data_IF_531858822711
#
_entry.id   IF_531858822711
#
_cell.length_a   1.000
_cell.length_b   1.000
_cell.length_c   1.000
_cell.angle_alpha   90.00
_cell.angle_beta   90.00
_cell.angle_gamma   90.00
#
_symmetry.space_group_name_H-M   'P 1'
#
loop_
_entity.id
_entity.type
_entity.pdbx_description
1 polymer ?
#
# COMPACT_ATOMS: atom_id res chain seq x y z
N UNK A 1 -7.80 23.68 -39.92
CA UNK A 1 -7.46 22.10 -39.52
C UNK A 1 -6.26 22.02 -38.59
N UNK A 2 -6.13 22.30 -37.41
CA UNK A 2 -4.76 21.54 -36.82
C UNK A 2 -5.23 20.90 -35.69
N UNK A 3 -4.49 19.67 -35.95
CA UNK A 3 -4.70 18.58 -35.39
C UNK A 3 -4.34 18.73 -33.84
N UNK A 4 -5.13 18.41 -33.29
CA UNK A 4 -4.81 18.55 -31.51
C UNK A 4 -4.00 17.28 -30.95
N UNK A 5 -2.48 17.97 -30.88
CA UNK A 5 -1.37 17.14 -30.19
C UNK A 5 -1.94 16.80 -28.96
N UNK A 6 -2.73 16.11 -28.92
CA UNK A 6 -2.95 15.13 -27.29
C UNK A 6 -1.48 14.05 -27.21
N UNK A 7 -0.69 14.87 -26.62
CA UNK A 7 0.06 14.27 -25.84
C UNK A 7 -0.49 13.20 -24.67
N UNK A 8 -0.75 11.88 -25.38
CA UNK A 8 -1.38 10.80 -24.17
C UNK A 8 -0.02 11.27 -22.73
N UNK A 9 0.37 11.67 -22.10
CA UNK A 9 0.81 11.24 -20.61
C UNK A 9 -0.14 10.74 -20.04
N UNK A 10 -0.06 8.65 -20.32
CA UNK A 10 -0.56 8.47 -19.55
C UNK A 10 -0.63 8.69 -18.61
N UNK A 11 -1.88 9.46 -17.60
CA UNK A 11 -2.35 10.02 -16.50
C UNK A 11 -1.91 8.76 -15.06
N UNK A 12 -1.37 9.16 -14.55
CA UNK A 12 -0.71 8.59 -13.21
C UNK A 12 -1.52 8.12 -12.71
N UNK A 13 -2.28 6.94 -12.12
CA UNK A 13 -3.26 6.37 -11.53
C UNK A 13 -2.98 5.96 -10.49
N UNK A 14 -3.60 6.19 -9.16
CA UNK A 14 -3.54 5.85 -7.74
C UNK A 14 -4.38 4.56 -7.68
N UNK A 15 -3.82 3.10 -7.10
CA UNK A 15 -4.58 2.52 -6.51
C UNK A 15 -4.32 2.57 -5.20
N UNK A 16 -5.57 2.11 -4.54
CA UNK A 16 -5.54 1.64 -2.83
C UNK A 16 -5.40 -0.09 -2.21
N UNK A 17 -3.99 0.18 -2.01
CA UNK A 17 -3.27 -1.20 -1.40
C UNK A 17 -4.13 -1.62 0.02
N UNK A 18 -5.31 -2.26 0.72
CA UNK A 18 -5.53 -2.66 1.54
C UNK A 18 -4.49 -3.46 2.85
N UNK A 19 -3.54 -3.35 3.43
CA UNK A 19 -2.63 -3.78 4.03
C UNK A 19 -3.18 -4.66 4.90
N UNK A 20 -2.89 -5.66 6.02
CA UNK A 20 -3.66 -6.29 6.52
C UNK A 20 -2.41 -6.78 7.82
N UNK A 21 -2.35 -6.91 9.12
CA UNK A 21 -1.41 -7.24 10.00
C UNK A 21 -1.43 -8.44 9.60
N UNK A 22 -0.01 -8.85 9.45
CA UNK A 22 0.53 -10.34 9.36
C UNK A 22 0.05 -11.06 10.94
N UNK A 23 -0.42 -12.28 10.75
CA UNK A 23 -0.54 -13.02 11.75
C UNK A 23 0.23 -14.36 12.98
N UNK A 24 1.80 -14.26 11.86
CA UNK A 24 2.34 -14.86 12.04
C UNK A 24 3.57 -15.06 11.24
N UNK A 25 4.70 -15.64 11.30
CA UNK A 25 6.03 -15.64 10.41
C UNK A 25 5.78 -15.91 8.94
N UNK A 26 4.73 -17.00 8.85
CA UNK A 26 4.46 -17.29 7.48
C UNK A 26 3.41 -16.19 7.27
N UNK A 27 3.17 -15.68 7.85
CA UNK A 27 1.73 -14.92 7.11
C UNK A 27 2.30 -14.09 5.94
N UNK A 28 1.85 -14.64 4.12
CA UNK A 28 2.19 -13.46 2.97
C UNK A 28 1.66 -12.32 3.16
N UNK A 29 0.76 -11.37 4.47
CA UNK A 29 0.38 -10.50 4.92
C UNK A 29 1.65 -9.41 5.08
N UNK A 30 3.16 -10.28 5.06
CA UNK A 30 4.23 -9.39 5.83
C UNK A 30 4.90 -8.70 4.95
N UNK A 31 4.27 -8.57 3.38
CA UNK A 31 4.57 -7.80 2.42
C UNK A 31 3.48 -6.60 1.88
N UNK A 32 4.08 -5.46 2.28
CA UNK A 32 5.40 -4.36 1.85
C UNK A 32 6.55 -5.43 2.37
N UNK A 33 7.66 -5.34 1.31
CA UNK A 33 9.11 -5.03 1.41
C UNK A 33 9.04 -3.62 1.41
N UNK A 34 9.34 -2.74 2.19
CA UNK A 34 9.45 -1.33 2.12
C UNK A 34 10.57 -1.23 1.77
N UNK A 35 11.38 -1.77 2.57
CA UNK A 35 12.77 -1.69 2.40
C UNK A 35 13.52 -1.85 1.42
N UNK A 36 13.31 -2.42 0.09
CA UNK A 36 13.56 -3.38 -0.96
C UNK A 36 12.95 -2.57 -1.93
N UNK A 37 11.75 -1.96 -1.31
CA UNK A 37 10.40 -1.09 -2.19
C UNK A 37 10.04 -2.15 -3.77
N UNK A 38 9.45 -3.19 -2.66
CA UNK A 38 8.62 -4.40 -3.44
C UNK A 38 7.48 -4.86 -2.52
N UNK A 39 6.31 -4.81 -3.27
CA UNK A 39 5.11 -5.21 -3.39
C UNK A 39 4.66 -6.72 -4.01
N UNK A 40 4.42 -7.45 -3.29
CA UNK A 40 3.46 -8.72 -4.31
C UNK A 40 4.82 -9.97 -4.27
N UNK A 41 5.37 -10.38 -3.49
CA UNK A 41 6.57 -11.23 -3.83
C UNK A 41 6.45 -12.36 -2.83
N UNK A 42 5.47 -12.24 -2.00
CA UNK A 42 4.76 -13.25 -1.68
C UNK A 42 3.75 -13.74 -1.76
N UNK A 43 3.28 -13.22 -2.62
CA UNK A 43 1.95 -13.58 -3.79
C UNK A 43 0.55 -13.12 -3.05
N UNK A 44 1.05 -11.86 -2.15
CA UNK A 44 -0.43 -11.38 -1.64
C UNK A 44 -0.98 -11.05 -2.58
N UNK A 45 -2.07 -10.71 -2.55
CA UNK A 45 -2.45 -9.61 -3.46
C UNK A 45 -2.63 -10.27 -5.15
N UNK A 46 -2.47 -11.58 -5.46
CA UNK A 46 -2.17 -12.39 -6.47
C UNK A 46 -3.76 -13.29 -6.84
N UNK A 47 -4.90 -13.16 -6.17
CA UNK A 47 -6.11 -12.99 -6.75
C UNK A 47 -6.72 -11.71 -6.71
N UNK A 48 -6.32 -10.65 -7.09
CA UNK A 48 -7.06 -9.39 -7.39
C UNK A 48 -5.96 -8.19 -7.85
N UNK A 49 -5.57 -7.34 -7.31
CA UNK A 49 -4.98 -5.86 -7.51
C UNK A 49 -3.53 -6.67 -7.98
N UNK A 50 -2.94 -7.84 -8.17
CA UNK A 50 -1.57 -8.71 -8.63
C UNK A 50 -1.68 -9.52 -8.84
N UNK A 51 -3.48 -9.50 -9.82
CA UNK A 51 -3.07 -10.78 -10.55
C UNK A 51 -3.02 -10.50 -11.87
N UNK A 52 -1.94 -11.15 -12.73
CA UNK A 52 -1.72 -10.93 -14.20
C UNK A 52 -2.19 -10.42 -15.00
N UNK A 53 -4.06 -11.66 -14.99
CA UNK A 53 -4.66 -11.50 -15.24
C UNK A 53 -5.91 -10.35 -15.57
N UNK A 54 -5.72 -9.88 -14.79
CA UNK A 54 -6.87 -9.25 -14.68
C UNK A 54 -6.20 -7.55 -13.91
N UNK A 55 -5.12 -7.36 -13.92
CA UNK A 55 -4.54 -6.74 -12.87
C UNK A 55 -4.83 -5.23 -14.21
N UNK A 56 -5.00 -3.53 -13.76
CA UNK A 56 -5.14 -2.67 -14.00
C UNK A 56 -3.38 -1.50 -14.07
N UNK A 57 -3.02 -2.07 -13.12
CA UNK A 57 -1.44 -2.19 -12.99
C UNK A 57 -0.71 -1.43 -14.12
N UNK A 58 0.10 -0.14 -14.09
CA UNK A 58 0.72 0.16 -15.24
C UNK A 58 1.85 0.31 -14.53
N UNK A 59 2.96 1.09 -15.55
CA UNK A 59 4.47 1.49 -15.20
C UNK A 59 3.56 3.18 -15.00
N UNK A 60 4.22 3.81 -13.84
CA UNK A 60 4.19 5.09 -13.92
C UNK A 60 2.97 5.27 -12.64
N UNK A 61 2.25 4.36 -12.56
CA UNK A 61 0.91 4.64 -11.62
C UNK A 61 1.86 4.21 -10.05
N UNK A 62 0.93 4.97 -9.25
CA UNK A 62 1.26 4.82 -7.35
C UNK A 62 0.18 4.06 -6.78
N UNK A 63 0.98 3.33 -5.49
CA UNK A 63 0.10 2.80 -4.60
C UNK A 63 -0.19 3.76 -3.18
N UNK A 64 -1.48 3.71 -2.84
CA UNK A 64 -1.77 4.66 -1.94
C UNK A 64 -1.82 3.69 -1.10
N UNK A 65 -1.35 2.93 0.20
CA UNK A 65 -1.57 1.77 1.15
C UNK A 65 -1.67 2.15 2.70
N UNK A 66 -3.07 1.60 2.80
CA UNK A 66 -4.28 1.61 3.61
C UNK A 66 -3.99 0.70 4.87
N UNK A 67 -3.66 1.38 6.05
CA UNK A 67 -3.40 -0.01 7.45
C UNK A 67 -4.85 0.47 8.03
N UNK A 68 -5.16 -0.91 8.39
CA UNK A 68 -6.08 -0.96 9.38
C UNK A 68 -5.15 -0.50 10.85
N UNK A 69 -5.93 0.09 11.95
CA UNK A 69 -5.62 0.07 13.88
C UNK A 69 -6.79 -0.04 14.12
N UNK A 70 -6.81 0.23 15.46
CA UNK A 70 -8.40 -0.37 16.40
C UNK A 70 -9.10 1.33 15.85
N UNK A 71 -9.96 0.98 15.24
CA UNK A 71 -11.22 1.82 14.92
C UNK A 71 -10.91 2.60 13.75
N UNK A 72 -9.87 2.64 13.25
CA UNK A 72 -9.69 3.69 11.84
C UNK A 72 -8.90 2.50 10.99
N UNK A 73 -9.04 3.84 10.16
CA UNK A 73 -7.66 3.43 8.51
C UNK A 73 -6.90 4.79 8.68
N UNK A 74 -5.68 4.48 8.10
CA UNK A 74 -4.58 5.50 7.69
C UNK A 74 -4.18 5.11 6.54
N UNK A 75 -3.98 6.03 5.91
CA UNK A 75 -2.90 5.77 4.59
C UNK A 75 -1.54 5.95 5.14
N UNK A 76 -0.88 4.89 5.10
CA UNK A 76 0.53 4.97 6.00
C UNK A 76 1.42 5.43 4.47
N UNK A 77 1.79 5.54 3.23
CA UNK A 77 2.51 5.88 2.33
C UNK A 77 1.48 6.36 0.83
N UNK A 78 2.18 6.69 0.05
CA UNK A 78 2.17 7.10 -1.41
C UNK A 78 3.49 6.71 -1.83
N UNK A 79 3.29 5.72 -2.75
CA UNK A 79 4.32 5.28 -3.65
C UNK A 79 5.06 6.03 -4.21
N UNK A 80 6.21 5.82 -4.57
CA UNK A 80 6.65 7.16 -6.31
C UNK A 80 5.85 6.15 -7.21
N UNK A 81 6.12 6.37 -7.93
CA UNK A 81 5.75 5.91 -9.65
C UNK A 81 6.41 4.68 -9.32
N UNK A 82 5.08 3.68 -9.77
CA UNK A 82 6.15 2.04 -9.74
C UNK A 82 6.31 1.66 -11.28
N UNK A 83 6.87 0.60 -10.91
CA UNK A 83 7.33 -0.57 -12.18
C UNK A 83 6.85 -1.77 -11.75
N UNK A 84 5.91 -2.63 -12.59
CA UNK A 84 5.26 -3.36 -12.70
C UNK A 84 6.26 -4.35 -13.60
N UNK A 85 6.67 -5.59 -12.77
CA UNK A 85 7.53 -6.60 -12.87
C UNK A 85 6.84 -8.06 -12.36
N UNK A 86 7.39 -9.03 -13.17
CA UNK A 86 7.14 -10.33 -12.91
C UNK A 86 6.89 -11.24 -14.23
N UNK A 87 6.01 -12.02 -14.36
CA UNK A 87 5.99 -13.09 -15.46
C UNK A 87 4.60 -13.20 -15.01
N UNK A 88 3.91 -14.48 -16.32
CA UNK A 88 2.61 -14.29 -16.50
C UNK A 88 1.88 -15.20 -15.52
N UNK A 89 2.73 -15.93 -14.33
CA UNK A 89 2.24 -16.39 -12.94
C UNK A 89 2.28 -15.81 -11.62
N UNK A 90 2.95 -14.42 -11.66
CA UNK A 90 3.23 -13.71 -10.44
C UNK A 90 4.00 -12.51 -11.07
N UNK A 91 3.02 -11.31 -9.86
CA UNK A 91 3.40 -10.12 -10.12
C UNK A 91 4.15 -9.66 -9.07
N UNK A 92 5.41 -8.72 -9.40
CA UNK A 92 5.95 -7.77 -8.28
C UNK A 92 6.05 -6.29 -8.32
N UNK A 93 5.61 -5.35 -7.80
CA UNK A 93 5.36 -3.83 -8.43
C UNK A 93 6.86 -3.48 -7.43
N UNK A 94 8.02 -2.87 -8.22
CA UNK A 94 8.80 -2.36 -7.47
C UNK A 94 8.45 -1.07 -7.23
N UNK A 95 9.36 -0.06 -6.77
CA UNK A 95 9.86 1.66 -6.51
C UNK A 95 10.83 1.57 -5.96
N UNK A 96 11.29 3.18 -5.85
CA UNK A 96 12.80 3.59 -5.64
C UNK A 96 12.32 2.53 -4.05
N UNK A 97 13.58 2.49 -3.55
CA UNK A 97 13.95 1.73 -2.50
C UNK A 97 14.33 2.83 -1.43
N UNK A 98 14.62 3.82 -1.63
CA UNK A 98 14.77 5.11 -0.80
C UNK A 98 13.65 5.44 0.14
N UNK A 99 12.51 5.16 -0.78
CA UNK A 99 10.89 5.24 -0.07
C UNK A 99 10.97 4.72 1.10
N UNK A 100 10.31 5.69 2.10
CA UNK A 100 9.85 4.79 3.26
C UNK A 100 8.43 5.35 3.75
N UNK A 101 7.46 4.55 4.02
CA UNK A 101 6.13 5.12 4.61
C UNK A 101 5.96 5.77 5.70
N UNK A 102 5.41 6.54 5.89
CA UNK A 102 4.85 7.25 7.26
C UNK A 102 4.27 6.20 8.36
N UNK A 103 5.28 7.06 9.58
CA UNK A 103 4.29 6.41 10.79
C UNK A 103 2.87 6.23 11.37
N UNK A 104 2.65 5.26 11.25
CA UNK A 104 1.44 4.74 12.08
C UNK A 104 0.37 5.63 12.09
N UNK A 105 1.23 6.34 13.30
CA UNK A 105 0.21 8.00 13.95
C UNK A 105 0.17 8.85 13.49
N UNK A 106 1.28 8.97 12.62
CA UNK A 106 1.18 10.44 11.74
C UNK A 106 0.87 10.45 10.50
N UNK A 107 0.22 9.30 9.70
CA UNK A 107 0.05 8.60 9.14
C UNK A 107 -1.62 9.52 8.45
N UNK A 108 -1.80 10.02 7.47
CA UNK A 108 -3.51 10.36 7.74
C UNK A 108 -4.43 9.67 7.49
N UNK A 109 -5.39 10.41 8.20
CA UNK A 109 -6.67 9.62 8.50
C UNK A 109 -7.50 9.00 7.62
N UNK A 110 -7.46 7.85 6.98
CA UNK A 110 -8.39 7.52 6.12
C UNK A 110 -9.80 7.83 6.11
N UNK A 111 -10.12 6.87 7.38
CA UNK A 111 -11.56 7.22 7.86
C UNK A 111 -11.33 6.46 9.57
N UNK A 112 -12.18 6.83 10.38
CA UNK A 112 -12.74 6.36 11.62
C UNK A 112 -13.69 5.56 11.85
N UNK A 113 -14.51 5.37 12.89
CA UNK A 113 -15.84 4.66 13.04
C UNK A 113 -16.61 6.07 13.44
N UNK A 114 -16.10 6.91 14.11
CA UNK A 114 -16.98 8.19 14.42
C UNK A 114 -17.04 8.98 12.94
N UNK A 115 -16.43 8.78 12.05
CA UNK A 115 -16.38 9.13 10.96
C UNK A 115 -16.01 10.60 10.02
N UNK A 116 -14.69 10.69 11.48
CA UNK A 116 -13.62 11.81 10.75
C UNK A 116 -12.67 10.77 9.77
N UNK A 117 -12.11 12.13 8.88
CA UNK A 117 -11.21 11.56 7.72
C UNK A 117 -10.74 13.35 7.23
N UNK A 118 -9.25 13.27 6.32
CA UNK A 118 -8.61 13.55 6.14
C UNK A 118 -8.89 13.94 4.34
N UNK A 119 -9.86 12.69 4.07
CA UNK A 119 -9.96 12.75 2.03
C UNK A 119 -11.46 12.84 2.57
N UNK A 120 -12.51 13.56 2.42
CA UNK A 120 -13.72 13.79 2.35
C UNK A 120 -14.30 13.13 1.04
N UNK A 121 -13.40 12.96 0.25
CA UNK A 121 -13.80 12.04 -0.62
C UNK A 121 -14.32 10.26 -0.67
N UNK A 122 -12.95 10.34 0.15
CA UNK A 122 -13.36 8.68 0.46
C UNK A 122 -14.65 7.97 1.53
N UNK A 123 -14.87 9.10 2.05
CA UNK A 123 -16.23 9.16 3.35
C UNK A 123 -17.16 8.72 2.26
N UNK A 124 -17.85 10.11 1.52
CA UNK A 124 -18.62 9.50 -0.05
C UNK A 124 -18.62 8.22 -0.62
N UNK A 125 -17.16 7.95 -1.00
CA UNK A 125 -17.39 6.49 -1.26
C UNK A 125 -17.58 5.80 -0.31
N UNK A 126 -17.43 5.39 0.26
CA UNK A 126 -17.67 4.08 1.69
C UNK A 126 -19.07 4.26 1.91
N UNK A 127 -19.95 5.29 1.73
CA UNK A 127 -21.25 5.30 2.33
C UNK A 127 -22.31 4.20 2.18
N UNK A 128 -22.34 3.98 0.39
CA UNK A 128 -23.32 3.08 0.27
C UNK A 128 -22.70 1.69 0.81
N UNK A 129 -21.78 1.05 1.09
CA UNK A 129 -20.95 -0.42 1.52
C UNK A 129 -21.86 -0.35 2.97
N UNK A 130 -22.37 -1.98 2.68
CA UNK A 130 -23.20 -2.90 3.72
C UNK A 130 -22.09 -3.07 4.55
N UNK A 131 -21.76 -2.36 5.56
CA UNK A 131 -21.71 -2.85 7.00
C UNK A 131 -21.87 -1.67 8.18
N UNK A 132 -21.87 -1.87 9.60
CA UNK A 132 -22.56 -1.09 10.37
C UNK A 132 -21.23 -0.02 11.02
N UNK A 133 -20.00 -0.33 10.84
CA UNK A 133 -18.72 1.05 10.84
C UNK A 133 -18.16 1.46 9.73
N UNK A 134 -17.75 2.55 9.71
CA UNK A 134 -16.88 3.16 8.66
C UNK A 134 -16.13 2.49 8.38
N UNK A 135 -15.08 1.88 9.52
CA UNK A 135 -14.03 1.43 9.33
C UNK A 135 -14.28 0.10 8.52
N UNK A 136 -15.22 -0.56 8.55
CA UNK A 136 -15.81 -2.28 7.99
C UNK A 136 -16.35 -1.71 6.83
N UNK A 137 -16.90 -0.27 6.46
CA UNK A 137 -17.28 -0.17 4.97
C UNK A 137 -16.20 0.16 4.28
N UNK A 138 -15.37 0.44 4.69
CA UNK A 138 -13.83 1.26 3.78
C UNK A 138 -12.74 -0.29 3.71
N UNK A 139 -12.67 -0.68 4.53
CA UNK A 139 -11.77 -2.39 4.71
C UNK A 139 -12.76 -3.19 3.49
N UNK A 140 -13.95 -3.50 3.54
CA UNK A 140 -14.90 -3.67 2.63
C UNK A 140 -14.70 -3.32 1.36
N UNK A 141 -14.55 -2.16 0.83
CA UNK A 141 -14.14 -1.57 -0.47
C UNK A 141 -13.41 -1.58 -0.81
N UNK A 142 -12.23 -1.12 0.21
CA UNK A 142 -11.12 -1.31 -0.34
C UNK A 142 -9.99 -2.20 -0.57
N UNK A 143 -10.36 -3.66 0.07
CA UNK A 143 -9.68 -4.85 0.38
C UNK A 143 -9.96 -5.83 -1.20
N UNK A 144 -11.27 -5.50 -2.06
CA UNK A 144 -11.22 -6.41 -3.20
C UNK A 144 -10.82 -4.99 -4.02
N UNK A 145 -10.91 -4.05 -4.01
CA UNK A 145 -10.65 -3.13 -5.11
C UNK A 145 -9.29 -3.12 -6.17
N UNK A 146 -9.43 -3.33 -7.43
CA UNK A 146 -8.27 -3.82 -8.37
C UNK A 146 -8.37 -2.60 -9.21
N UNK A 147 -9.48 -1.36 -9.41
CA UNK A 147 -9.43 -0.91 -9.79
C UNK A 147 -8.72 0.71 -9.53
N UNK A 148 -8.22 1.68 -10.11
CA UNK A 148 -7.59 3.36 -9.21
C UNK A 148 -8.99 3.58 -8.47
N UNK A 149 -8.00 4.34 -7.59
CA UNK A 149 -9.29 5.20 -6.69
C UNK A 149 -9.80 6.48 -8.04
N UNK A 150 -11.08 7.15 -7.82
CA UNK A 150 -11.35 7.94 -8.46
C UNK A 150 -10.95 9.36 -8.61
N UNK A 151 -11.18 10.30 -9.42
CA UNK A 151 -10.41 11.48 -9.88
C UNK A 151 -10.06 12.37 -8.15
N UNK A 152 -11.38 12.19 -7.44
CA UNK A 152 -11.36 13.08 -6.11
C UNK A 152 -10.77 12.86 -5.48
N UNK A 153 -10.86 11.45 -5.02
CA UNK A 153 -9.62 10.52 -4.00
C UNK A 153 -8.44 10.37 -4.38
N UNK A 154 -7.85 10.27 -5.51
CA UNK A 154 -6.60 10.46 -6.07
C UNK A 154 -6.05 11.97 -5.93
N UNK A 155 -6.82 12.84 -6.14
CA UNK A 155 -5.96 14.41 -5.99
C UNK A 155 -5.89 14.76 -4.12
N UNK A 156 -7.15 13.95 -3.60
CA UNK A 156 -6.96 14.45 -2.57
C UNK A 156 -5.80 13.98 -1.47
N UNK A 157 -5.29 12.48 -2.05
CA UNK A 157 -3.98 11.72 -1.50
C UNK A 157 -2.98 12.28 -1.59
N UNK A 158 -3.02 12.81 -3.28
CA UNK A 158 -1.87 13.68 -3.62
C UNK A 158 -1.09 14.73 -2.70
N UNK A 159 -2.25 15.54 -2.88
CA UNK A 159 -2.21 17.07 -2.19
C UNK A 159 -1.57 16.60 -0.65
N UNK A 160 -2.60 15.45 0.19
CA UNK A 160 -1.87 15.54 1.31
C UNK A 160 -0.51 15.25 1.52
N UNK A 161 -0.23 13.97 0.51
CA UNK A 161 1.56 14.02 0.71
C UNK A 161 2.41 15.03 0.30
N UNK A 162 1.94 16.08 -0.54
CA UNK A 162 2.69 16.78 -0.92
C UNK A 162 2.87 17.93 -0.08
N UNK A 163 1.54 18.63 0.61
CA UNK A 163 1.62 19.39 2.23
C UNK A 163 1.71 18.77 3.08
N UNK A 164 1.86 17.42 3.51
CA UNK A 164 2.43 16.76 4.86
C UNK A 164 3.57 15.83 4.28
N UNK A 165 5.13 16.82 4.89
CA UNK A 165 5.90 15.54 4.96
C UNK A 165 6.13 14.54 6.34
N UNK A 166 4.91 13.64 6.37
CA UNK A 166 4.91 12.42 7.37
C UNK A 166 6.28 11.89 8.24
N UNK A 167 6.46 11.86 9.51
CA UNK A 167 7.71 10.81 9.73
C UNK A 167 7.63 9.86 8.91
N UNK A 168 9.01 9.68 8.40
CA UNK A 168 8.97 8.23 7.76
C UNK A 168 9.85 7.56 8.80
N UNK A 169 9.43 5.92 8.16
CA UNK A 169 9.58 4.96 9.24
C UNK A 169 10.85 4.52 9.04
N UNK A 170 11.92 3.63 9.97
CA UNK A 170 13.08 2.61 10.18
C UNK A 170 12.68 1.50 9.87
N UNK A 171 11.55 1.03 10.77
CA UNK A 171 10.58 -0.12 10.30
C UNK A 171 9.55 -0.55 10.50
N UNK A 172 9.49 -1.50 9.45
CA UNK A 172 8.17 -1.57 8.79
C UNK A 172 6.84 -1.95 9.54
N UNK A 173 7.33 -2.28 11.15
CA UNK A 173 6.67 -2.92 11.84
C UNK A 173 5.55 -1.15 12.19
N UNK A 174 6.41 -0.13 12.75
CA UNK A 174 6.01 1.20 12.53
C UNK A 174 4.81 1.66 11.49
N UNK A 175 5.22 1.12 10.38
CA UNK A 175 3.82 1.24 9.46
C UNK A 175 2.45 0.72 9.91
N UNK A 176 2.19 -0.34 10.85
CA UNK A 176 1.18 -1.28 11.05
C UNK A 176 0.56 -1.22 12.66
N UNK A 177 0.84 -0.39 13.14
CA UNK A 177 0.63 0.42 14.66
C UNK A 177 1.09 1.41 14.99
N UNK A 178 0.54 2.12 15.98
CA UNK A 178 1.32 3.00 16.80
C UNK A 178 2.38 2.34 17.41
N UNK A 179 3.45 2.87 18.22
CA UNK A 179 4.76 2.62 18.95
C UNK A 179 4.61 1.41 20.07
N UNK A 180 3.18 1.78 21.02
CA UNK A 180 2.80 1.40 21.95
C UNK A 180 1.89 0.26 21.79
N UNK A 181 1.57 -0.17 20.22
CA UNK A 181 0.38 -1.58 20.24
C UNK A 181 1.23 -2.55 20.32
N UNK A 182 0.13 -3.39 20.58
CA UNK A 182 0.27 -4.69 21.18
C UNK A 182 0.62 -5.56 19.90
N UNK A 183 0.70 -5.42 18.68
CA UNK A 183 1.32 -6.08 17.43
C UNK A 183 2.67 -5.64 17.27
N UNK A 184 2.88 -4.40 17.52
CA UNK A 184 4.21 -4.07 17.35
C UNK A 184 5.23 -4.38 18.73
N UNK A 185 4.64 -4.45 19.65
CA UNK A 185 5.44 -5.42 20.83
C UNK A 185 5.68 -6.70 20.36
N UNK A 186 4.40 -7.47 19.95
CA UNK A 186 4.38 -8.82 19.45
C UNK A 186 5.31 -9.33 18.13
N UNK A 187 5.45 -8.50 17.47
CA UNK A 187 6.85 -8.57 16.39
C UNK A 187 7.68 -7.89 16.78
N UNK A 188 8.27 -7.00 17.50
CA UNK A 188 9.47 -7.02 18.09
C UNK A 188 10.04 -8.54 18.74
N UNK A 189 9.43 -8.88 19.61
CA UNK A 189 9.65 -10.05 20.87
C UNK A 189 9.93 -11.70 19.18
N UNK A 190 8.99 -11.13 18.38
CA UNK A 190 9.78 -12.19 17.09
C UNK A 190 10.32 -12.14 16.09
N UNK A 191 11.48 -11.06 16.24
CA UNK A 191 12.37 -10.49 15.42
C UNK A 191 12.15 -9.96 14.38
N UNK A 192 10.75 -9.37 13.89
CA UNK A 192 10.02 -9.08 12.80
C UNK A 192 10.82 -7.34 12.16
N UNK A 193 11.21 -7.25 13.43
CA UNK A 193 12.25 -5.12 13.17
C UNK A 193 13.16 -5.56 12.43
N UNK A 194 14.07 -6.75 12.30
CA UNK A 194 15.13 -6.77 11.90
C UNK A 194 15.10 -6.81 10.35
N UNK A 195 16.28 -6.02 9.66
CA UNK A 195 16.46 -5.74 8.22
C UNK A 195 17.15 -6.82 8.01
N UNK A 196 17.36 -7.54 8.42
CA UNK A 196 18.72 -8.60 8.15
C UNK A 196 17.53 -9.69 8.07
N UNK A 197 16.75 -10.18 8.71
CA UNK A 197 15.56 -10.89 8.26
C UNK A 197 14.42 -11.20 7.85
N UNK A 198 14.02 -9.62 7.17
CA UNK A 198 13.13 -9.45 6.12
C UNK A 198 14.27 -9.09 4.97
N UNK A 199 15.42 -9.01 4.47
CA UNK A 199 16.11 -9.47 3.13
C UNK A 199 16.47 -11.16 3.12
N UNK A 200 16.40 -12.01 4.52
CA UNK A 200 16.30 -13.14 3.93
C UNK A 200 14.87 -13.70 3.46
N UNK A 201 14.01 -13.15 4.36
CA UNK A 201 12.82 -13.43 3.71
C UNK A 201 12.52 -13.02 1.74
N UNK A 202 12.84 -11.55 1.74
CA UNK A 202 12.53 -11.48 0.43
C UNK A 202 13.44 -11.97 -0.53
N UNK A 203 15.05 -12.47 -0.08
CA UNK A 203 15.34 -13.33 -1.06
C UNK A 203 14.70 -14.48 -1.10
N UNK A 204 14.46 -15.48 -0.17
CA UNK A 204 14.17 -16.75 -0.35
C UNK A 204 12.79 -17.21 -0.95
N UNK A 205 12.20 -16.02 -1.02
CA UNK A 205 10.91 -15.98 -1.46
C UNK A 205 10.56 -15.06 -2.91
N UNK A 206 12.02 -13.97 -3.22
CA UNK A 206 12.44 -13.77 -4.47
C UNK A 206 13.00 -14.63 -5.48
N UNK A 207 13.57 -15.98 -4.76
CA UNK A 207 14.31 -16.55 -5.65
C UNK A 207 15.30 -16.67 -6.83
N UNK A 208 16.49 -16.47 -6.09
CA UNK A 208 17.74 -16.79 -7.39
C UNK A 208 17.67 -15.47 -8.78
N UNK A 209 16.67 -14.40 -8.58
CA UNK A 209 17.03 -13.65 -9.71
C UNK A 209 18.17 -12.59 -9.25
N UNK A 210 19.46 -12.85 -9.14
CA UNK A 210 20.20 -12.53 -9.59
C UNK A 210 20.90 -12.20 -11.00
N UNK A 211 19.17 -11.83 -12.06
CA UNK A 211 20.05 -11.24 -13.35
C UNK A 211 20.56 -9.69 -12.95
N UNK A 212 21.36 -9.73 -12.74
CA UNK A 212 22.64 -8.51 -13.29
C UNK A 212 21.91 -7.48 -13.32
N UNK A 213 22.14 -6.25 -12.53
CA UNK A 213 22.45 -4.94 -12.48
C UNK A 213 23.75 -4.93 -13.17
N UNK A 214 23.54 -5.25 -14.77
CA UNK A 214 24.47 -4.69 -15.60
C UNK A 214 24.41 -3.66 -16.50
#
# INVERSE_FOLDING_TARGET
>A
MGFCDHTCRSRMSIFAVYLRKPNGFDDRRNDPFWEFGSFGMTGCHSRNLLNPRTTHLKDGDQLAFLQGGQGEIRIVGLSPPIRVCGTTGKLEIRWDPDYRPAEYSNAALLINNEGMTDFPSARRLIEGVRRSTFCGKAGSMFRSRTRPVDVPLASEIVAWFADNSPCKIEHYVDAIQPADGEWRKWAIERGWVEPEERASSYRSVGGDSSASLG
#
